data_IF_048016601577
#
_entry.id   IF_048016601577
#
_cell.length_a   1.000
_cell.length_b   1.000
_cell.length_c   1.000
_cell.angle_alpha   90.00
_cell.angle_beta   90.00
_cell.angle_gamma   90.00
#
_symmetry.space_group_name_H-M   'P 1'
#
loop_
_entity.id
_entity.type
_entity.pdbx_description
1 polymer ?
#
# COMPACT_ATOMS: atom_id res chain seq x y z
N UNK A 1 9.09 -4.65 -9.19
CA UNK A 1 7.52 -4.43 -9.90
C UNK A 1 7.06 -4.32 -8.32
N UNK A 2 6.32 -3.49 -7.81
CA UNK A 2 5.83 -2.79 -7.01
C UNK A 2 4.04 -3.65 -6.90
N UNK A 3 4.12 -4.21 -5.86
CA UNK A 3 2.68 -4.52 -4.93
C UNK A 3 1.88 -3.46 -4.98
N UNK A 4 0.53 -3.37 -4.78
CA UNK A 4 -0.46 -2.99 -4.18
C UNK A 4 -1.57 -3.20 -4.24
N UNK A 5 -2.08 -2.37 -3.21
CA UNK A 5 -3.74 -2.87 -3.06
C UNK A 5 -4.89 -1.99 -3.06
N UNK A 6 -5.73 -1.84 -3.97
CA UNK A 6 -6.28 -0.52 -4.30
C UNK A 6 -7.76 -0.90 -3.69
N UNK A 7 -8.26 0.01 -2.53
CA UNK A 7 -9.64 0.28 -1.90
C UNK A 7 -10.18 1.30 -2.23
N UNK A 8 -11.37 1.47 -3.26
CA UNK A 8 -12.17 2.32 -3.61
C UNK A 8 -12.75 3.01 -2.31
N UNK A 9 -13.05 4.37 -2.34
CA UNK A 9 -14.48 4.77 -1.53
C UNK A 9 -15.20 4.59 -1.18
N UNK A 10 -15.74 4.47 0.12
CA UNK A 10 -17.29 3.87 -0.19
C UNK A 10 -18.50 4.77 -0.56
N UNK A 11 -18.02 6.10 -0.54
CA UNK A 11 -18.60 6.72 -0.90
C UNK A 11 -18.51 7.65 -2.70
N UNK A 12 -19.30 8.51 -2.64
CA UNK A 12 -19.27 9.06 -4.44
C UNK A 12 -18.07 10.24 -3.84
N UNK A 13 -16.60 9.49 -4.32
CA UNK A 13 -15.50 10.91 -3.98
C UNK A 13 -14.31 10.47 -4.98
N UNK A 14 -13.99 11.39 -5.54
CA UNK A 14 -12.34 11.58 -6.51
C UNK A 14 -11.46 11.76 -6.33
N UNK A 15 -11.16 11.66 -4.60
CA UNK A 15 -10.13 11.70 -4.14
C UNK A 15 -9.57 10.50 -3.82
N UNK A 16 -7.62 10.31 -4.33
CA UNK A 16 -7.54 9.63 -3.99
C UNK A 16 -5.98 9.34 -3.06
N UNK A 17 -5.52 8.36 -2.11
CA UNK A 17 -4.62 8.81 -1.31
C UNK A 17 -3.61 7.58 -1.44
N UNK A 18 -2.03 8.24 -1.91
CA UNK A 18 -1.51 6.99 -1.76
C UNK A 18 -0.56 6.59 -0.24
N UNK A 19 -0.84 5.47 -0.08
CA UNK A 19 -0.27 5.22 1.52
C UNK A 19 1.31 4.41 1.25
N UNK A 20 1.95 4.89 2.25
CA UNK A 20 3.58 3.80 2.19
C UNK A 20 3.53 4.07 3.56
N UNK A 21 3.80 2.72 4.49
CA UNK A 21 4.30 2.93 5.34
C UNK A 21 6.34 2.91 5.59
N UNK A 22 6.62 2.91 6.65
CA UNK A 22 8.51 3.33 6.71
C UNK A 22 8.62 2.19 6.55
N UNK A 23 9.84 2.55 7.91
CA UNK A 23 10.67 1.26 8.36
C UNK A 23 12.50 2.10 8.12
N UNK A 24 13.00 2.18 7.28
CA UNK A 24 12.25 1.36 6.05
C UNK A 24 12.03 -0.25 5.78
N UNK A 25 11.51 -0.34 4.78
CA UNK A 25 11.25 -2.35 4.30
C UNK A 25 10.17 -2.96 4.85
N UNK A 26 8.67 -1.91 5.76
CA UNK A 26 8.30 -2.24 6.94
C UNK A 26 6.97 -2.38 5.28
N UNK A 27 5.63 -3.62 5.28
CA UNK A 27 4.89 -3.46 4.15
C UNK A 27 4.08 -2.34 4.48
N UNK A 28 3.12 -1.72 3.57
CA UNK A 28 1.82 -1.10 3.69
C UNK A 28 0.63 -1.84 3.89
N UNK A 29 0.42 -3.13 3.95
CA UNK A 29 -0.51 -3.65 4.26
C UNK A 29 -0.63 -3.43 5.70
N UNK A 30 0.16 -3.66 6.37
CA UNK A 30 0.00 -2.75 7.34
C UNK A 30 -0.31 -1.87 7.56
N UNK A 31 -0.29 -0.81 7.63
CA UNK A 31 -1.58 0.58 7.18
C UNK A 31 -3.01 -0.06 6.75
N UNK A 32 -3.45 -1.15 5.88
CA UNK A 32 -4.38 -1.79 4.91
C UNK A 32 -5.14 -2.37 6.17
N UNK A 33 -4.30 -3.32 7.36
CA UNK A 33 -4.99 -4.70 7.75
C UNK A 33 -4.48 -4.16 9.54
N UNK A 34 -4.40 -3.01 9.91
CA UNK A 34 -3.90 -3.00 11.42
C UNK A 34 -3.91 -1.68 11.17
N UNK A 35 -3.90 -1.08 10.51
CA UNK A 35 -3.87 0.37 10.48
C UNK A 35 -6.02 1.34 10.07
N UNK A 36 -5.56 2.13 9.19
CA UNK A 36 -6.53 2.60 8.22
C UNK A 36 -7.59 2.10 6.97
N UNK A 37 -7.14 0.83 6.79
CA UNK A 37 -7.98 0.34 6.14
C UNK A 37 -9.74 -0.25 6.29
N UNK A 38 -10.35 -0.66 5.54
CA UNK A 38 -11.64 -1.00 6.19
C UNK A 38 -11.76 -1.90 6.96
N UNK A 39 -10.49 -3.30 6.95
CA UNK A 39 -11.11 -4.39 7.58
C UNK A 39 -9.82 -4.48 8.41
N UNK A 40 -9.71 -4.46 9.50
CA UNK A 40 -8.34 -5.14 10.55
C UNK A 40 -8.33 -6.86 11.09
N UNK A 41 -7.23 -7.42 10.85
CA UNK A 41 -6.86 -8.81 11.25
C UNK A 41 -7.51 -8.86 12.99
N UNK A 42 -8.16 -9.46 13.08
CA UNK A 42 -8.59 -10.37 14.71
C UNK A 42 -7.00 -11.03 15.07
N UNK A 43 -6.96 -11.27 16.27
CA UNK A 43 -5.97 -11.77 16.97
C UNK A 43 -6.02 -12.96 16.24
N UNK A 44 -7.15 -14.23 15.58
CA UNK A 44 -6.74 -15.32 15.43
C UNK A 44 -6.32 -15.67 14.37
N UNK A 45 -6.14 -14.16 13.75
CA UNK A 45 -4.89 -14.45 12.39
C UNK A 45 -6.21 -14.75 11.06
N UNK A 46 -6.69 -15.06 10.92
CA UNK A 46 -7.81 -15.62 10.29
C UNK A 46 -9.07 -14.93 10.05
N UNK A 47 -9.67 -13.99 10.67
CA UNK A 47 -11.29 -13.43 10.52
C UNK A 47 -10.63 -12.00 10.00
N UNK A 48 -11.57 -10.91 9.69
CA UNK A 48 -11.21 -9.13 9.56
C UNK A 48 -12.70 -8.95 10.47
N UNK A 49 -12.04 -7.63 11.04
CA UNK A 49 -13.25 -7.17 11.66
C UNK A 49 -13.10 -5.48 10.59
N UNK A 50 -14.38 -5.00 10.75
CA UNK A 50 -14.65 -3.43 10.02
C UNK A 50 -14.37 -2.50 10.59
N UNK A 51 -13.28 -1.53 10.47
CA UNK A 51 -12.66 -0.42 10.64
C UNK A 51 -14.01 0.72 10.54
N UNK A 52 -14.60 0.84 11.61
CA UNK A 52 -15.64 2.46 11.64
C UNK A 52 -14.62 3.31 11.35
N UNK A 53 -13.32 3.68 11.45
CA UNK A 53 -12.64 4.60 11.21
C UNK A 53 -11.72 4.82 9.69
N UNK A 54 -12.08 3.96 9.03
CA UNK A 54 -11.14 3.65 7.87
C UNK A 54 -11.29 4.87 6.62
N UNK A 55 -10.14 5.37 6.33
CA UNK A 55 -9.89 6.58 5.83
C UNK A 55 -10.70 6.43 3.99
N UNK A 56 -10.86 4.77 3.93
CA UNK A 56 -11.34 4.78 2.61
C UNK A 56 -13.46 5.11 2.93
N UNK A 57 -13.71 5.62 3.97
CA UNK A 57 -15.15 6.29 3.95
C UNK A 57 -14.96 7.56 2.73
N UNK A 58 -13.49 8.64 2.97
CA UNK A 58 -13.41 10.25 2.56
C UNK A 58 -12.97 10.22 1.48
N UNK A 59 -11.89 8.63 0.31
CA UNK A 59 -11.37 8.89 -0.45
C UNK A 59 -10.78 7.28 -0.46
N UNK A 60 -10.26 6.81 -2.13
CA UNK A 60 -9.64 6.02 -2.35
C UNK A 60 -8.56 5.73 -1.66
N UNK A 61 -8.23 4.45 -1.34
CA UNK A 61 -6.81 4.31 -1.03
C UNK A 61 -5.89 3.33 -1.23
N UNK A 62 -4.72 3.89 -2.67
CA UNK A 62 -4.11 2.31 -2.66
C UNK A 62 -2.54 2.70 -1.91
N UNK A 63 -2.88 1.21 -1.26
CA UNK A 63 -1.29 0.84 -0.14
C UNK A 63 -0.51 0.02 -0.80
N UNK A 64 1.41 1.03 -0.78
CA UNK A 64 1.77 0.43 -2.05
C UNK A 64 3.00 -0.70 -1.05
N UNK A 65 3.43 -1.63 -1.37
CA UNK A 65 4.52 -1.91 -0.80
C UNK A 65 6.06 -1.19 -1.33
N UNK A 66 6.80 -0.98 -1.21
CA UNK A 66 8.14 -0.22 -1.40
C UNK A 66 8.81 -0.11 -0.03
N UNK A 67 10.39 -0.80 -0.58
CA UNK A 67 10.64 -0.89 -1.62
C UNK A 67 10.86 -2.17 -2.45
N UNK A 68 11.68 -2.08 -3.13
CA UNK A 68 11.30 -3.81 -4.23
C UNK A 68 11.97 -4.57 -3.08
N UNK A 69 11.34 -5.71 -2.89
CA UNK A 69 11.58 -6.79 -1.75
C UNK A 69 10.85 -6.91 -0.78
N UNK A 70 10.22 -5.79 -0.26
CA UNK A 70 8.77 -5.81 0.45
C UNK A 70 7.92 -6.17 0.38
N UNK A 71 7.15 -7.17 1.24
CA UNK A 71 5.93 -7.74 1.39
C UNK A 71 5.61 -8.62 -0.61
N UNK A 72 4.89 -8.22 -1.12
CA UNK A 72 4.39 -9.39 -2.13
C UNK A 72 5.37 -8.26 -3.25
N UNK A 73 5.87 -7.11 -3.32
CA UNK A 73 6.87 -6.36 -3.92
C UNK A 73 8.41 -7.46 -4.59
N UNK A 74 8.41 -7.71 -5.68
CA UNK A 74 9.61 -8.68 -6.19
C UNK A 74 10.72 -8.09 -7.05
N UNK A 75 11.65 -8.28 -7.10
CA UNK A 75 12.72 -8.05 -8.84
C UNK A 75 12.66 -9.37 -9.43
N UNK A 76 12.56 -9.19 -10.66
CA UNK A 76 12.48 -10.68 -11.55
C UNK A 76 14.15 -11.20 -11.80
N UNK A 77 15.19 -9.82 -11.66
CA UNK A 77 16.63 -10.31 -11.95
C UNK A 77 17.19 -10.27 -10.42
N UNK A 78 16.39 -10.49 -9.83
CA UNK A 78 17.79 -10.72 -8.23
C UNK A 78 17.92 -9.19 -7.94
N UNK A 79 18.44 -8.13 -8.43
CA UNK A 79 18.60 -7.31 -7.91
C UNK A 79 17.87 -6.23 -7.01
N UNK A 80 17.96 -5.92 -5.87
CA UNK A 80 17.57 -5.16 -5.14
C UNK A 80 18.60 -3.97 -4.46
N UNK A 81 17.58 -2.81 -5.59
CA UNK A 81 18.27 -1.57 -5.04
C UNK A 81 17.77 -0.83 -4.42
N UNK A 82 18.21 -0.15 -3.13
CA UNK A 82 17.27 0.53 -2.17
C UNK A 82 17.51 1.81 -1.63
N UNK A 83 18.08 2.05 -1.85
CA UNK A 83 19.07 3.59 -1.58
C UNK A 83 17.49 4.20 -2.17
N UNK A 84 17.35 5.81 -1.32
CA UNK A 84 16.12 6.63 -1.60
C UNK A 84 16.49 7.03 -2.90
N UNK A 85 17.24 7.27 -3.66
CA UNK A 85 17.62 7.97 -5.69
C UNK A 85 16.80 7.11 -5.74
N UNK A 86 16.74 5.39 -6.09
CA UNK A 86 16.05 4.19 -5.96
C UNK A 86 14.73 4.16 -6.18
N UNK A 87 14.95 4.22 -4.53
CA UNK A 87 12.84 4.06 -4.24
C UNK A 87 12.01 4.88 -4.64
N UNK A 88 12.79 6.68 -4.74
CA UNK A 88 12.12 7.68 -5.17
C UNK A 88 11.81 7.10 -7.08
N UNK A 89 12.69 7.13 -7.78
CA UNK A 89 12.56 6.77 -9.07
C UNK A 89 11.80 5.63 -8.85
N UNK A 90 11.70 4.32 -8.54
CA UNK A 90 11.02 3.13 -8.79
C UNK A 90 9.15 3.78 -8.21
N UNK A 91 8.97 4.25 -7.07
CA UNK A 91 7.79 4.84 -6.72
C UNK A 91 7.36 5.91 -7.65
N UNK A 92 7.91 6.92 -7.70
CA UNK A 92 7.31 7.90 -9.47
C UNK A 92 6.86 6.92 -10.79
N UNK A 93 7.93 6.23 -11.19
CA UNK A 93 7.95 5.20 -12.48
C UNK A 93 6.26 4.39 -12.06
N UNK A 94 6.33 3.83 -10.90
CA UNK A 94 5.03 3.24 -10.25
C UNK A 94 3.67 3.91 -10.40
N UNK A 95 3.63 4.91 -10.36
CA UNK A 95 2.92 5.93 -10.11
C UNK A 95 2.18 6.63 -11.14
N UNK A 96 3.46 6.47 -12.38
CA UNK A 96 3.12 6.96 -13.90
C UNK A 96 2.20 5.69 -14.15
N UNK A 97 2.88 4.77 -14.05
CA UNK A 97 1.82 3.18 -14.93
C UNK A 97 0.64 3.18 -14.60
N UNK A 98 0.17 4.01 -13.33
CA UNK A 98 -1.11 3.88 -12.48
C UNK A 98 -2.35 4.58 -13.46
N UNK A 99 -1.39 5.75 -13.87
CA UNK A 99 -2.02 6.85 -14.30
C UNK A 99 -2.09 6.44 -16.23
N UNK A 100 -1.79 5.65 -16.19
CA UNK A 100 -1.85 5.44 -18.05
C UNK A 100 -2.62 3.79 -18.56
#
# INVERSE_FOLDING_TARGET
MLHYWFVTSQNKSDKLIFWFNGGPGCSSLTGLLDGMGPYLINKDGKSLRKNVYSWNKYASVVYIESPVGVGYSYSLNGKIENSDDNVIIFCFNFLKDIYT
#
